data_IF_022948782508
#
_entry.id   IF_022948782508
#
_cell.length_a   1.000
_cell.length_b   1.000
_cell.length_c   1.000
_cell.angle_alpha   90.00
_cell.angle_beta   90.00
_cell.angle_gamma   90.00
#
_symmetry.space_group_name_H-M   'P 1'
#
loop_
_entity.id
_entity.type
_entity.pdbx_description
1 polymer ?
#
# COMPACT_ATOMS: atom_id res chain seq x y z
N UNK A 1 1.61 16.01 23.02
CA UNK A 1 1.92 14.94 22.49
C UNK A 1 1.33 13.77 21.65
N UNK A 2 0.58 14.05 20.84
CA UNK A 2 -0.36 12.92 20.23
C UNK A 2 -0.04 11.34 20.24
N UNK A 3 -0.48 10.73 21.42
CA UNK A 3 -0.23 9.52 20.89
C UNK A 3 -0.59 8.83 19.58
N UNK A 4 1.00 8.47 18.98
CA UNK A 4 0.65 7.69 18.22
C UNK A 4 0.05 6.03 18.22
N UNK A 5 -1.03 5.76 17.86
CA UNK A 5 -1.77 4.72 18.26
C UNK A 5 -0.68 3.67 18.01
N UNK A 6 -0.77 2.35 18.43
CA UNK A 6 -0.06 1.20 18.31
C UNK A 6 -0.76 0.44 17.16
N UNK A 7 -0.22 0.65 15.88
CA UNK A 7 -0.64 -0.07 14.74
C UNK A 7 -1.19 -1.56 15.36
N UNK A 8 -2.46 -1.72 14.37
CA UNK A 8 -3.25 -3.32 14.90
C UNK A 8 -2.29 -4.03 14.03
N UNK A 9 -2.52 -5.72 14.46
CA UNK A 9 -1.28 -6.34 13.19
C UNK A 9 -1.62 -6.51 11.54
N UNK A 10 -3.09 -5.78 11.99
CA UNK A 10 -3.79 -6.28 10.21
C UNK A 10 -3.59 -4.95 9.17
N UNK A 11 -3.44 -3.54 10.89
CA UNK A 11 -2.32 -2.46 10.27
C UNK A 11 -1.48 -2.35 9.74
N UNK A 12 -0.70 -2.52 10.09
CA UNK A 12 0.90 -3.27 10.33
C UNK A 12 0.86 -3.92 9.23
N UNK A 13 0.33 -4.79 8.46
CA UNK A 13 0.07 -5.67 7.52
C UNK A 13 -0.64 -4.98 6.58
N UNK A 14 -1.37 -3.97 6.57
CA UNK A 14 -1.39 -3.19 5.30
C UNK A 14 -0.37 -2.01 5.01
N UNK A 15 -0.09 -1.82 6.20
CA UNK A 15 1.52 -0.81 6.01
C UNK A 15 2.99 -1.42 5.02
N UNK A 16 2.62 -2.66 5.54
CA UNK A 16 3.80 -3.54 4.61
C UNK A 16 3.29 -3.44 3.07
N UNK A 17 2.03 -4.25 2.73
CA UNK A 17 1.53 -4.32 1.48
C UNK A 17 1.50 -3.24 0.81
N UNK A 18 1.42 -1.50 1.23
CA UNK A 18 1.35 -0.35 0.48
C UNK A 18 2.65 -0.05 -0.12
N UNK A 19 3.51 -0.36 1.13
CA UNK A 19 4.98 -0.22 0.98
C UNK A 19 5.90 -1.09 0.26
N UNK A 20 5.35 -2.61 -0.57
CA UNK A 20 5.97 -3.41 -1.09
C UNK A 20 5.57 -2.89 -2.95
N UNK A 21 4.11 -2.57 -2.61
CA UNK A 21 3.81 -2.35 -3.66
C UNK A 21 4.51 -1.21 -4.43
N UNK A 22 4.28 -0.40 -3.32
CA UNK A 22 5.17 1.03 -3.68
C UNK A 22 6.59 1.42 -4.39
N UNK A 23 6.97 0.14 -3.71
CA UNK A 23 8.70 -0.33 -3.47
C UNK A 23 8.20 -0.70 -5.18
N UNK A 24 7.71 -1.64 -5.67
CA UNK A 24 7.92 -2.21 -7.21
C UNK A 24 7.27 -1.41 -8.21
N UNK A 25 6.66 -0.36 -7.84
CA UNK A 25 6.14 0.38 -8.86
C UNK A 25 7.06 1.45 -9.08
N UNK A 26 7.95 1.88 -8.29
CA UNK A 26 9.61 2.52 -8.12
C UNK A 26 10.65 2.04 -8.78
N UNK A 27 10.49 0.44 -8.79
CA UNK A 27 11.15 -0.29 -9.53
C UNK A 27 10.92 -0.14 -11.36
N UNK A 28 9.35 -0.38 -11.41
CA UNK A 28 9.03 -0.61 -12.79
C UNK A 28 9.46 0.73 -13.16
N UNK A 29 8.84 1.87 -12.95
CA UNK A 29 9.40 3.17 -13.42
C UNK A 29 10.77 3.21 -13.65
N UNK A 30 11.63 2.99 -12.68
CA UNK A 30 13.28 3.15 -13.02
C UNK A 30 13.54 2.25 -14.34
N UNK A 31 12.99 1.22 -14.02
CA UNK A 31 13.44 0.15 -15.42
C UNK A 31 12.52 0.94 -16.52
N UNK A 32 11.58 1.61 -16.83
CA UNK A 32 11.48 2.10 -17.49
C UNK A 32 12.04 3.24 -18.11
N UNK A 33 12.21 4.54 -17.29
CA UNK A 33 13.56 5.03 -17.42
C UNK A 33 14.58 4.51 -18.08
N UNK A 34 15.38 3.86 -17.41
CA UNK A 34 16.16 2.96 -17.91
C UNK A 34 16.67 2.45 -19.44
N UNK A 35 15.53 1.71 -19.89
CA UNK A 35 15.30 1.10 -20.60
C UNK A 35 14.95 2.03 -21.79
N UNK A 36 14.47 3.21 -21.79
CA UNK A 36 13.98 4.43 -23.07
C UNK A 36 15.26 5.06 -23.16
N UNK A 37 16.33 5.36 -21.71
CA UNK A 37 17.32 6.33 -22.09
C UNK A 37 18.51 5.00 -22.20
N UNK A 38 18.46 4.11 -21.91
CA UNK A 38 20.07 3.16 -22.40
C UNK A 38 19.56 2.22 -23.33
N UNK A 39 18.12 1.75 -24.04
CA UNK A 39 17.85 0.72 -25.00
C UNK A 39 18.52 -0.89 -24.10
N UNK A 40 18.59 -1.01 -23.10
CA UNK A 40 19.39 -2.24 -22.87
C UNK A 40 19.11 -2.95 -21.23
N UNK A 41 17.94 -2.54 -20.91
CA UNK A 41 16.45 -3.60 -19.29
C UNK A 41 15.71 -3.47 -19.31
N UNK A 42 15.58 -4.64 -20.38
CA UNK A 42 14.08 -5.49 -20.46
C UNK A 42 13.74 -6.43 -19.43
N UNK A 43 15.14 -6.75 -18.92
CA UNK A 43 15.55 -7.37 -17.99
C UNK A 43 14.80 -7.04 -16.46
N UNK A 44 15.04 -5.51 -16.39
CA UNK A 44 14.19 -5.13 -15.43
C UNK A 44 12.94 -4.86 -15.03
N UNK A 45 12.50 -4.75 -16.60
CA UNK A 45 11.19 -4.30 -16.57
C UNK A 45 10.42 -5.60 -16.71
N UNK A 46 10.76 -6.45 -16.86
CA UNK A 46 10.52 -8.03 -16.76
C UNK A 46 10.34 -8.00 -15.25
N UNK A 47 10.90 -8.08 -14.59
CA UNK A 47 11.51 -8.66 -13.30
C UNK A 47 10.26 -7.78 -12.45
N UNK A 48 10.18 -6.47 -12.61
CA UNK A 48 9.66 -5.43 -12.04
C UNK A 48 8.06 -5.48 -12.19
N UNK A 49 7.83 -6.08 -13.60
CA UNK A 49 6.51 -6.17 -14.18
C UNK A 49 5.66 -6.93 -13.23
N UNK A 50 6.59 -8.16 -13.28
CA UNK A 50 5.89 -9.32 -12.52
C UNK A 50 5.71 -9.46 -10.70
N UNK A 51 6.76 -9.01 -9.86
CA UNK A 51 7.00 -8.59 -8.79
C UNK A 51 5.74 -7.45 -8.66
N UNK A 52 5.41 -6.46 -9.36
CA UNK A 52 5.03 -5.63 -9.33
C UNK A 52 2.88 -5.90 -9.19
N UNK A 53 3.07 -7.20 -10.21
CA UNK A 53 2.01 -7.77 -10.86
C UNK A 53 1.13 -8.53 -8.96
N UNK A 54 2.42 -9.21 -8.94
CA UNK A 54 2.11 -9.71 -7.88
C UNK A 54 1.95 -9.19 -6.02
N UNK A 55 2.71 -7.80 -5.68
CA UNK A 55 2.37 -7.03 -4.53
C UNK A 55 0.94 -6.47 -5.46
N UNK A 56 1.21 -5.84 -6.58
CA UNK A 56 -0.66 -5.08 -6.36
C UNK A 56 -1.54 -6.18 -6.07
N UNK A 57 -1.68 -7.75 -6.23
CA UNK A 57 -3.01 -8.49 -5.76
C UNK A 57 -2.75 -8.42 -4.50
N UNK A 58 -1.75 -8.95 -4.21
CA UNK A 58 -1.49 -8.94 -2.13
C UNK A 58 -1.73 -7.73 -1.92
N UNK A 59 -1.49 -6.49 -2.66
CA UNK A 59 -2.17 -5.28 -1.71
C UNK A 59 -3.74 -5.01 -1.57
N UNK A 60 -4.38 -5.68 -2.67
CA UNK A 60 -5.70 -5.52 -3.19
C UNK A 60 -6.27 -6.60 -2.27
N UNK A 61 -5.68 -7.86 -1.65
CA UNK A 61 -6.79 -9.02 -0.98
C UNK A 61 -6.30 -8.51 0.74
N UNK A 62 -5.13 -7.91 0.70
CA UNK A 62 -4.68 -7.08 2.09
C UNK A 62 -5.95 -5.97 2.38
N UNK A 63 -5.86 -5.01 1.55
CA UNK A 63 -6.97 -3.70 1.47
C UNK A 63 -8.20 -4.56 1.76
N UNK A 64 -8.84 -5.31 0.85
CA UNK A 64 -10.54 -5.78 1.61
C UNK A 64 -10.17 -6.29 2.74
N UNK A 65 -9.39 -7.66 3.04
CA UNK A 65 -8.93 -7.85 4.75
C UNK A 65 -8.70 -6.97 5.93
N UNK A 66 -8.04 -5.64 5.53
CA UNK A 66 -7.93 -4.15 6.70
C UNK A 66 -9.66 -3.45 6.35
N UNK A 67 -10.34 -3.31 5.25
CA UNK A 67 -11.23 -2.92 5.54
C UNK A 67 -12.63 -3.56 6.40
N UNK A 68 -12.52 -5.31 6.44
CA UNK A 68 -13.53 -5.65 7.30
C UNK A 68 -13.38 -5.52 8.53
N UNK A 69 -11.78 -6.48 8.92
CA UNK A 69 -11.29 -6.19 10.51
C UNK A 69 -11.26 -5.10 11.05
N UNK A 70 -10.93 -3.99 10.23
CA UNK A 70 -10.19 -2.21 11.24
C UNK A 70 -12.19 -1.84 11.19
N UNK A 71 -13.00 -2.52 10.07
CA UNK A 71 -14.76 -2.08 9.89
C UNK A 71 -14.25 -0.56 9.78
N UNK A 72 -13.32 -0.36 8.21
CA UNK A 72 -13.54 1.03 7.37
C UNK A 72 -14.69 1.16 7.13
N UNK A 73 -15.06 3.01 6.88
CA UNK A 73 -16.12 3.35 5.91
C UNK A 73 -16.21 2.98 4.47
N UNK A 74 -17.05 2.71 4.16
CA UNK A 74 -17.21 2.64 2.31
C UNK A 74 -16.05 3.36 1.21
N UNK A 75 -15.90 4.39 1.60
CA UNK A 75 -15.09 5.47 1.70
C UNK A 75 -13.67 4.96 1.29
N UNK A 76 -13.28 4.43 2.80
CA UNK A 76 -12.02 4.28 2.69
C UNK A 76 -11.64 2.92 2.29
N UNK A 77 -12.59 1.87 1.85
CA UNK A 77 -12.06 0.82 1.26
C UNK A 77 -11.82 1.51 -0.14
N UNK A 78 -13.02 2.21 -0.71
CA UNK A 78 -12.66 2.63 -1.61
C UNK A 78 -11.85 3.10 -2.67
N UNK A 79 -11.02 4.31 -1.52
CA UNK A 79 -9.68 5.05 -1.76
C UNK A 79 -8.41 4.29 -1.70
N UNK A 80 -8.92 2.73 -0.97
CA UNK A 80 -7.77 1.79 -0.57
C UNK A 80 -7.63 1.13 -2.52
N UNK A 81 -8.20 0.83 -2.74
CA UNK A 81 -8.70 0.30 -4.14
C UNK A 81 -8.23 0.76 -5.54
N UNK A 82 -8.75 2.26 -5.27
CA UNK A 82 -8.18 3.34 -6.21
C UNK A 82 -6.61 3.61 -6.24
N UNK A 83 -6.12 3.60 -5.04
CA UNK A 83 -4.65 3.98 -4.47
C UNK A 83 -3.63 3.05 -5.50
N UNK A 84 -4.13 2.11 -5.78
CA UNK A 84 -3.31 1.26 -6.38
C UNK A 84 -3.34 1.48 -7.83
N UNK A 85 -4.58 1.95 -8.06
CA UNK A 85 -4.40 2.56 -10.08
C UNK A 85 -2.83 3.41 -9.96
N UNK A 86 -2.90 4.81 -9.63
CA UNK A 86 -1.94 5.82 -9.64
C UNK A 86 -0.44 4.92 -9.18
N UNK A 87 0.88 5.46 -10.16
CA UNK A 87 1.85 5.08 -9.64
C UNK A 87 2.30 5.65 -7.80
N UNK A 88 2.57 4.81 -7.36
CA UNK A 88 3.20 5.33 -5.54
C UNK A 88 2.36 5.79 -5.13
N UNK A 89 0.85 5.67 -5.10
CA UNK A 89 -0.64 6.22 -4.16
C UNK A 89 -0.64 5.75 -2.70
N UNK A 90 -0.32 4.41 -3.37
CA UNK A 90 -0.57 3.48 -1.97
C UNK A 90 0.55 3.47 -0.73
N UNK A 91 1.49 4.35 -0.56
CA UNK A 91 2.34 4.86 0.00
C UNK A 91 1.46 6.30 1.13
N UNK A 92 1.74 7.23 0.49
CA UNK A 92 0.86 8.43 0.77
C UNK A 92 -0.40 8.16 1.82
N UNK A 93 -1.14 7.37 0.79
CA UNK A 93 -2.68 6.67 1.23
C UNK A 93 -2.17 6.03 2.59
N UNK A 94 -1.67 5.07 3.24
CA UNK A 94 -1.37 4.44 3.92
C UNK A 94 -0.98 5.40 4.97
N UNK A 95 0.03 6.38 4.94
CA UNK A 95 0.28 7.53 5.48
C UNK A 95 -0.73 7.95 6.03
N UNK A 96 -1.60 8.55 5.08
CA UNK A 96 -2.61 9.25 5.55
C UNK A 96 -3.63 8.61 7.18
N UNK A 97 -4.02 7.00 6.16
CA UNK A 97 -4.98 6.19 7.22
C UNK A 97 -4.24 6.01 8.92
N UNK A 98 -2.84 5.98 8.57
CA UNK A 98 -2.66 5.83 9.56
C UNK A 98 -2.43 6.64 11.04
N UNK A 99 -2.49 8.58 10.09
CA UNK A 99 -2.79 9.45 10.35
C UNK A 99 -4.18 9.78 11.47
N UNK A 100 -5.23 9.48 10.62
CA UNK A 100 -6.55 9.62 10.90
C UNK A 100 -7.19 8.33 11.57
N UNK A 101 -6.16 7.68 12.66
CA UNK A 101 -6.29 6.53 13.06
C UNK A 101 -7.08 5.17 12.65
N UNK A 102 -7.13 4.68 11.12
CA UNK A 102 -7.67 3.82 10.47
C UNK A 102 -7.42 2.72 10.79
N UNK A 103 -5.83 2.48 10.81
CA UNK A 103 -5.13 1.51 11.22
C UNK A 103 -4.49 1.30 12.59
N UNK A 104 -5.44 1.50 13.51
CA UNK A 104 -4.56 1.80 14.95
C UNK A 104 -5.62 0.13 15.83
N UNK A 105 -5.04 0.12 17.18
CA UNK A 105 -5.85 -0.78 18.19
C UNK A 105 -6.85 0.14 18.15
N UNK A 106 -8.17 -0.14 18.43
CA UNK A 106 -9.45 0.21 18.82
C UNK A 106 -9.33 -0.67 20.02
N UNK A 107 -8.82 0.62 21.02
CA UNK A 107 -8.49 -0.02 22.50
C UNK A 107 -10.37 0.02 23.39
N UNK A 108 -10.83 -1.00 24.40
CA UNK A 108 -12.02 -1.11 24.30
C UNK A 108 -12.12 0.49 25.41
N UNK A 109 -13.01 1.66 25.17
CA UNK A 109 -13.24 2.27 26.20
C UNK A 109 -13.25 2.28 27.28
N UNK A 110 -12.23 2.21 28.35
CA UNK A 110 -12.56 2.06 29.60
C UNK A 110 -13.53 3.25 29.92
N UNK A 111 -15.14 2.04 30.58
CA UNK A 111 -15.95 2.92 31.30
C UNK A 111 -15.82 3.11 32.81
#
# INVERSE_FOLDING_TARGET
MRSAAALSPMGRLFAVAALIEGVTWAGLLLGMVLKYGTQTTDVVVWLFGRLHGGAFLFYVVVSVLAAMRLRWPWWAWALSLLAALPPLVTVPLEMWFRRIGLLGLRLPSAG
#
